data_IF_737857317898
#
_entry.id   IF_737857317898
#
_cell.length_a   1.000
_cell.length_b   1.000
_cell.length_c   1.000
_cell.angle_alpha   90.00
_cell.angle_beta   90.00
_cell.angle_gamma   90.00
#
_symmetry.space_group_name_H-M   'P 1'
#
loop_
_entity.id
_entity.type
_entity.pdbx_description
1 polymer ?
#
# COMPACT_ATOMS: atom_id res chain seq x y z
N UNK A 1 -13.00 12.34 -5.32
CA UNK A 1 -12.14 11.60 -6.06
C UNK A 1 -12.55 10.09 -6.83
N UNK A 2 -12.89 9.92 -8.22
CA UNK A 2 -12.64 8.55 -8.73
C UNK A 2 -11.69 7.72 -8.09
N UNK A 3 -11.85 6.36 -7.78
CA UNK A 3 -11.20 5.76 -7.80
C UNK A 3 -10.28 4.69 -9.05
N UNK A 4 -9.01 5.05 -9.00
CA UNK A 4 -8.59 4.80 -10.13
C UNK A 4 -7.70 3.21 -10.46
N UNK A 5 -7.38 2.55 -9.31
CA UNK A 5 -6.76 1.24 -9.59
C UNK A 5 -7.10 0.37 -8.12
N UNK A 6 -7.14 -0.99 -7.97
CA UNK A 6 -7.38 -1.64 -6.57
C UNK A 6 -6.28 -2.58 -6.93
N UNK A 7 -5.19 -2.63 -5.71
CA UNK A 7 -4.17 -3.96 -5.98
C UNK A 7 -4.72 -4.91 -4.53
N UNK A 8 -4.67 -6.04 -4.58
CA UNK A 8 -5.33 -7.06 -3.86
C UNK A 8 -4.91 -8.39 -3.97
N UNK A 9 -5.04 -8.99 -2.58
CA UNK A 9 -4.15 -10.56 -2.99
C UNK A 9 -5.80 -11.47 -2.18
N UNK A 10 -5.97 -12.70 -2.61
CA UNK A 10 -6.51 -13.81 -1.64
C UNK A 10 -5.96 -14.66 -1.23
N UNK A 11 -6.02 -14.30 0.12
CA UNK A 11 -5.21 -15.02 1.36
C UNK A 11 -6.47 -15.18 2.24
N UNK A 12 -6.29 -16.40 3.15
CA UNK A 12 -6.55 -16.63 4.48
C UNK A 12 -6.48 -15.59 5.54
N UNK A 13 -5.32 -15.40 5.09
CA UNK A 13 -4.32 -14.50 6.52
C UNK A 13 -5.06 -12.87 6.11
N UNK A 14 -4.80 -12.57 7.20
CA UNK A 14 -4.98 -11.26 7.21
C UNK A 14 -3.32 -10.07 7.15
N UNK A 15 -3.31 -9.45 6.23
CA UNK A 15 -2.27 -9.21 5.59
C UNK A 15 -2.35 -7.59 5.77
N UNK A 16 -3.33 -6.71 6.33
CA UNK A 16 -3.68 -5.45 6.50
C UNK A 16 -2.39 -4.29 6.97
N UNK A 17 -1.71 -5.29 8.23
CA UNK A 17 -0.77 -4.96 9.38
C UNK A 17 0.93 -4.97 8.33
N UNK A 18 0.86 -6.03 8.00
CA UNK A 18 2.19 -6.68 7.29
C UNK A 18 2.21 -4.92 5.71
N UNK A 19 1.08 -5.27 5.29
CA UNK A 19 0.98 -4.27 4.04
C UNK A 19 1.69 -2.73 4.69
N UNK A 20 0.34 -2.51 5.90
CA UNK A 20 1.00 -1.56 6.44
C UNK A 20 2.57 -0.74 7.16
N UNK A 21 3.15 -2.23 7.52
CA UNK A 21 4.40 -1.87 7.83
C UNK A 21 4.96 -1.54 6.29
N UNK A 22 5.39 -2.41 5.53
CA UNK A 22 5.50 -2.82 4.25
C UNK A 22 6.21 -1.46 3.25
N UNK A 23 4.43 -0.46 3.70
CA UNK A 23 4.45 0.51 3.16
C UNK A 23 5.31 1.86 3.81
N UNK A 24 5.30 1.75 4.71
CA UNK A 24 6.04 2.61 5.87
C UNK A 24 7.43 2.42 6.07
N UNK A 25 8.21 1.70 4.97
CA UNK A 25 9.37 1.47 4.83
C UNK A 25 9.92 1.71 3.41
N UNK A 26 8.56 2.53 2.51
CA UNK A 26 8.86 3.21 1.56
C UNK A 26 9.67 4.53 1.13
N UNK A 27 10.90 4.55 0.79
CA UNK A 27 10.90 6.41 1.44
C UNK A 27 10.17 7.38 0.72
N UNK A 28 9.95 6.95 -0.66
CA UNK A 28 8.62 8.12 -1.52
C UNK A 28 7.33 8.20 -1.09
N UNK A 29 6.83 7.49 -0.20
CA UNK A 29 5.76 7.14 0.51
C UNK A 29 5.83 8.54 1.62
N UNK A 30 4.41 9.00 2.11
CA UNK A 30 4.39 10.09 2.66
C UNK A 30 3.09 9.69 3.97
N UNK A 31 3.16 9.73 5.20
CA UNK A 31 1.61 9.81 5.84
C UNK A 31 0.79 10.84 5.84
N UNK A 32 -0.15 11.38 5.54
CA UNK A 32 -0.14 12.47 5.40
C UNK A 32 -1.34 13.06 6.94
N UNK A 33 -1.92 11.60 7.35
CA UNK A 33 -2.18 11.94 8.42
C UNK A 33 -2.52 10.47 9.59
N UNK A 34 -1.61 10.76 10.19
CA UNK A 34 -0.89 9.67 11.56
C UNK A 34 -2.56 9.21 11.81
N UNK A 35 -2.35 7.93 12.10
CA UNK A 35 -3.50 6.89 12.53
C UNK A 35 -4.45 6.91 11.68
N UNK A 36 -4.67 7.42 10.65
CA UNK A 36 -6.08 7.56 9.45
C UNK A 36 -6.29 5.84 9.00
N UNK A 37 -7.36 5.41 9.02
CA UNK A 37 -7.83 4.02 9.40
C UNK A 37 -7.01 3.00 10.33
N UNK A 38 -6.61 3.62 11.26
CA UNK A 38 -5.57 2.57 12.35
C UNK A 38 -5.84 2.71 13.64
N UNK A 39 -7.41 3.08 14.07
CA UNK A 39 -7.49 3.27 15.31
C UNK A 39 -7.46 2.55 16.25
N UNK A 40 -7.31 0.95 16.10
CA UNK A 40 -7.89 -0.30 16.78
C UNK A 40 -6.41 -0.94 16.54
N UNK A 41 -5.85 -0.86 16.09
CA UNK A 41 -3.97 -1.09 15.68
C UNK A 41 -3.34 -0.37 16.32
N UNK A 42 -1.95 -0.90 16.36
CA UNK A 42 -0.64 -0.07 16.58
C UNK A 42 -0.16 0.57 14.96
N UNK A 43 -0.27 0.41 13.55
CA UNK A 43 0.20 0.84 12.85
C UNK A 43 0.27 2.28 13.01
N UNK A 44 1.25 3.09 11.99
CA UNK A 44 1.30 4.40 11.72
C UNK A 44 0.28 5.02 10.94
N UNK A 45 -0.48 4.62 10.22
CA UNK A 45 -1.32 4.86 9.05
C UNK A 45 -2.01 3.53 8.38
N UNK A 46 -2.87 3.58 8.10
CA UNK A 46 -3.60 2.52 6.93
C UNK A 46 -3.81 3.55 5.48
N UNK A 47 -3.37 4.83 5.65
CA UNK A 47 -3.60 5.77 4.36
C UNK A 47 -2.26 6.53 4.34
N UNK A 48 -1.88 6.29 2.77
CA UNK A 48 -0.21 6.61 2.40
C UNK A 48 -0.60 7.69 1.69
N UNK A 49 0.28 8.73 0.98
CA UNK A 49 -0.10 9.58 -0.31
C UNK A 49 1.57 9.30 -1.10
N UNK A 50 0.95 9.26 -2.42
CA UNK A 50 2.49 9.24 -3.33
C UNK A 50 2.53 11.00 -4.08
N UNK A 51 3.61 11.53 -3.68
CA UNK A 51 4.18 12.89 -3.95
C UNK A 51 4.05 12.52 -5.51
N UNK A 52 3.57 13.77 -6.07
CA UNK A 52 3.21 13.76 -7.58
C UNK A 52 4.16 13.73 -8.66
N UNK A 53 5.92 13.81 -7.63
CA UNK A 53 6.78 13.94 -8.66
C UNK A 53 7.33 12.30 -8.89
N UNK A 54 7.05 11.59 -8.22
CA UNK A 54 7.18 9.83 -8.34
C UNK A 54 6.23 9.03 -9.00
N UNK A 55 4.81 9.70 -9.94
CA UNK A 55 4.07 9.29 -10.62
C UNK A 55 3.54 8.01 -10.38
N UNK A 56 2.36 7.83 -10.69
CA UNK A 56 2.20 6.05 -10.53
C UNK A 56 2.55 5.07 -10.88
N UNK A 57 2.99 4.78 -11.84
CA UNK A 57 3.71 3.98 -12.59
C UNK A 57 4.79 3.35 -12.03
N UNK A 58 6.09 4.28 -11.02
CA UNK A 58 7.41 3.50 -10.49
C UNK A 58 6.45 2.66 -9.38
N UNK A 59 5.53 3.10 -8.72
CA UNK A 59 5.24 2.48 -6.88
C UNK A 59 4.40 1.11 -7.50
N UNK A 60 4.05 1.06 -8.68
CA UNK A 60 3.59 -0.58 -8.77
C UNK A 60 4.34 -1.05 -8.83
N UNK A 61 5.73 -0.91 -9.83
CA UNK A 61 6.71 -1.84 -9.94
C UNK A 61 7.46 -1.95 -8.36
N UNK A 62 7.58 -0.93 -7.85
CA UNK A 62 8.75 -1.11 -6.30
C UNK A 62 7.35 -2.13 -5.39
N UNK A 63 6.34 -1.31 -5.42
CA UNK A 63 5.41 -2.66 -4.43
C UNK A 63 5.91 -4.06 -5.00
N UNK A 64 5.55 -3.59 -6.66
CA UNK A 64 5.57 -5.37 -6.69
C UNK A 64 6.99 -5.58 -6.87
N UNK A 65 8.76 -5.49 -6.29
CA UNK A 65 9.49 -5.86 -5.92
C UNK A 65 9.42 -5.87 -4.70
N UNK A 66 9.25 -5.16 -3.86
CA UNK A 66 9.16 -5.00 -2.36
C UNK A 66 8.70 -6.01 -1.52
N UNK A 67 6.87 -6.12 -1.71
CA UNK A 67 5.67 -6.91 -1.80
C UNK A 67 5.31 -8.24 -2.09
N UNK A 68 6.24 -8.19 -3.62
CA UNK A 68 5.51 -9.75 -4.45
C UNK A 68 6.87 -10.64 -4.26
N UNK A 69 7.69 -10.78 -2.59
CA UNK A 69 8.42 -12.16 -3.09
C UNK A 69 8.00 -13.28 -2.14
N UNK A 70 6.59 -12.71 -2.22
CA UNK A 70 6.09 -13.89 -1.83
C UNK A 70 4.78 -13.89 -2.42
N UNK A 71 4.47 -15.06 -3.64
CA UNK A 71 3.27 -15.50 -4.91
C UNK A 71 1.92 -15.29 -4.00
N UNK A 72 1.11 -13.79 -4.12
CA UNK A 72 -0.14 -13.64 -4.09
C UNK A 72 -0.07 -12.60 -4.39
N UNK A 73 -0.57 -11.87 -5.76
CA UNK A 73 -1.50 -10.29 -5.51
C UNK A 73 -1.93 -10.56 -7.25
N UNK A 74 -3.17 -10.39 -7.49
CA UNK A 74 -4.01 -10.16 -8.28
C UNK A 74 -3.86 -8.39 -8.82
N UNK A 75 -4.26 -8.28 -10.04
CA UNK A 75 -4.47 -6.46 -9.89
C UNK A 75 -5.78 -6.51 -11.18
N UNK A 76 -6.24 -5.33 -10.82
CA UNK A 76 -7.76 -5.06 -11.22
C UNK A 76 -7.68 -3.23 -11.67
N UNK A 77 -7.57 -3.08 -13.53
CA UNK A 77 -8.06 -1.75 -13.56
C UNK A 77 -9.04 -1.55 -13.36
N UNK A 78 -10.19 -0.43 -12.98
CA UNK A 78 -11.04 0.19 -12.30
C UNK A 78 -11.77 0.67 -13.57
#
# INVERSE_FOLDING_TARGET
MPVCQVLYTETPSRLEHEWAMLLERIPELNIPMKRFGASDCQCASHLFHIPSQYGDIQIEQKLKEDVLKEDVMKISVL
#
